data_IF_447686392521
#
_entry.id   IF_447686392521
#
_cell.length_a   1.000
_cell.length_b   1.000
_cell.length_c   1.000
_cell.angle_alpha   90.00
_cell.angle_beta   90.00
_cell.angle_gamma   90.00
#
_symmetry.space_group_name_H-M   'P 1'
#
loop_
_entity.id
_entity.type
_entity.pdbx_description
1 polymer ?
#
# COMPACT_ATOMS: atom_id res chain seq x y z
N UNK A 1 24.29 42.32 38.75
CA UNK A 1 23.08 41.38 38.27
C UNK A 1 23.41 40.57 39.82
N UNK A 2 23.02 39.69 40.44
CA UNK A 2 22.40 38.36 41.15
C UNK A 2 22.94 37.71 40.89
N UNK A 3 23.64 36.78 41.06
CA UNK A 3 23.99 35.19 40.54
C UNK A 3 22.66 34.36 40.74
N UNK A 4 21.27 34.72 41.22
CA UNK A 4 19.92 34.41 40.20
C UNK A 4 19.76 34.96 39.13
N UNK A 5 19.74 36.46 38.94
CA UNK A 5 19.17 37.00 37.51
C UNK A 5 20.68 36.51 36.19
N UNK A 6 21.39 35.29 36.62
CA UNK A 6 22.32 35.30 35.72
C UNK A 6 21.91 33.65 35.40
N UNK A 7 21.64 33.00 36.38
CA UNK A 7 20.98 31.77 36.65
C UNK A 7 19.67 31.50 35.60
N UNK A 8 18.92 32.74 35.53
CA UNK A 8 17.30 32.78 35.53
C UNK A 8 18.04 32.57 33.56
N UNK A 9 18.51 33.45 33.52
CA UNK A 9 18.65 33.79 31.82
C UNK A 9 19.44 32.54 31.25
N UNK A 10 20.36 31.85 31.75
CA UNK A 10 20.64 30.57 31.30
C UNK A 10 19.79 29.98 30.97
N UNK A 11 18.82 29.61 31.97
CA UNK A 11 18.00 28.82 31.89
C UNK A 11 16.50 28.83 31.17
N UNK A 12 16.01 30.10 30.62
CA UNK A 12 15.45 30.72 29.86
C UNK A 12 16.01 30.65 28.13
N UNK A 13 17.23 30.65 28.08
CA UNK A 13 17.99 30.64 27.11
C UNK A 13 17.90 28.77 26.58
N UNK A 14 18.18 28.33 27.49
CA UNK A 14 17.99 26.44 27.09
C UNK A 14 16.51 26.09 26.55
N UNK A 15 15.82 27.02 27.39
CA UNK A 15 14.09 26.37 27.09
C UNK A 15 14.02 27.02 25.58
N UNK A 16 14.24 28.43 25.39
CA UNK A 16 14.27 28.94 24.20
C UNK A 16 14.74 27.97 22.72
N UNK A 17 16.23 27.23 23.22
CA UNK A 17 17.06 26.83 22.21
C UNK A 17 15.83 25.27 21.99
N UNK A 18 15.61 24.61 23.37
CA UNK A 18 14.81 23.47 23.29
C UNK A 18 13.60 23.55 22.34
N UNK A 19 12.84 24.52 22.92
CA UNK A 19 11.26 24.59 22.15
C UNK A 19 11.71 24.77 20.74
N UNK A 20 12.39 25.48 20.33
CA UNK A 20 12.90 25.52 18.91
C UNK A 20 13.79 24.33 18.11
N UNK A 21 14.53 23.89 19.17
CA UNK A 21 14.83 22.06 18.53
C UNK A 21 13.82 21.80 18.33
N UNK A 22 12.86 21.45 19.21
CA UNK A 22 12.13 20.54 19.39
C UNK A 22 10.55 20.96 18.06
N UNK A 23 10.58 22.33 17.88
CA UNK A 23 9.65 22.88 17.06
C UNK A 23 10.54 22.29 15.44
N UNK A 24 11.70 22.86 15.43
CA UNK A 24 11.90 22.15 14.20
C UNK A 24 12.54 20.45 13.49
N UNK A 25 12.42 19.88 15.04
CA UNK A 25 11.62 18.46 14.76
C UNK A 25 10.37 18.33 14.60
N UNK A 26 9.64 18.65 14.98
CA UNK A 26 8.03 18.11 14.66
C UNK A 26 7.76 19.48 13.68
N UNK A 27 8.47 20.28 13.31
CA UNK A 27 7.69 21.15 12.48
C UNK A 27 8.79 22.11 11.42
N UNK A 28 10.21 21.46 11.50
CA UNK A 28 11.47 22.23 10.54
C UNK A 28 11.65 21.51 9.64
N UNK A 29 11.30 22.24 8.48
CA UNK A 29 12.23 21.94 6.82
C UNK A 29 12.89 20.52 6.24
N UNK A 30 11.96 19.95 5.86
CA UNK A 30 12.01 18.31 5.19
C UNK A 30 11.38 17.10 6.13
N UNK A 31 10.30 17.88 6.83
CA UNK A 31 9.11 16.94 6.93
C UNK A 31 8.57 16.79 5.46
N UNK A 32 8.63 15.44 4.91
CA UNK A 32 8.57 14.91 3.64
C UNK A 32 7.55 14.06 4.23
N UNK A 33 6.76 14.31 5.55
CA UNK A 33 5.78 13.04 5.71
C UNK A 33 4.36 13.81 5.72
N UNK A 34 4.70 14.28 4.16
CA UNK A 34 3.18 14.18 3.36
C UNK A 34 2.99 13.42 2.39
N UNK A 35 2.92 12.08 2.61
CA UNK A 35 3.08 10.95 1.68
C UNK A 35 3.61 11.21 0.41
N UNK A 36 4.46 10.35 0.72
CA UNK A 36 5.29 10.27 -0.31
C UNK A 36 4.55 8.88 -1.37
N UNK A 37 3.72 8.94 -1.38
CA UNK A 37 3.16 8.10 -2.90
C UNK A 37 3.81 7.97 -3.76
N UNK A 38 4.13 6.70 -4.31
CA UNK A 38 5.62 6.80 -4.98
C UNK A 38 4.52 6.88 -6.57
N UNK A 39 4.84 7.78 -7.19
CA UNK A 39 3.81 8.18 -8.35
C UNK A 39 3.36 6.69 -9.70
N UNK A 40 2.52 6.48 -9.93
CA UNK A 40 2.27 5.10 -10.85
C UNK A 40 2.38 5.53 -12.46
N UNK A 41 2.90 4.94 -12.95
CA UNK A 41 2.73 4.99 -14.53
C UNK A 41 1.85 5.32 -14.96
N UNK A 42 1.64 5.92 -16.21
CA UNK A 42 0.23 6.35 -17.24
C UNK A 42 0.06 4.17 -17.59
N UNK A 43 -0.83 4.10 -17.84
CA UNK A 43 -1.66 2.92 -18.60
C UNK A 43 -0.86 2.82 -19.78
N UNK A 44 -0.32 3.30 -20.80
CA UNK A 44 0.67 3.30 -22.03
C UNK A 44 1.91 3.06 -21.82
N UNK A 45 2.60 3.99 -20.80
CA UNK A 45 4.10 3.12 -20.06
C UNK A 45 3.58 2.26 -19.59
N UNK A 46 2.76 1.96 -19.03
CA UNK A 46 2.87 0.61 -18.29
C UNK A 46 2.93 -0.76 -18.98
N UNK A 47 1.88 -0.50 -20.14
CA UNK A 47 1.68 -1.27 -21.18
C UNK A 47 2.96 -1.75 -22.32
N UNK A 48 3.94 -0.63 -22.53
CA UNK A 48 4.68 -0.45 -22.82
C UNK A 48 5.87 -1.43 -22.43
N UNK A 49 5.99 -0.85 -20.77
CA UNK A 49 6.78 -1.40 -19.97
C UNK A 49 7.32 -2.65 -20.30
N UNK A 50 5.68 -3.30 -19.80
CA UNK A 50 5.85 -4.82 -19.58
C UNK A 50 5.76 -6.12 -20.77
N UNK A 51 5.87 -5.56 -21.81
CA UNK A 51 5.82 -6.13 -23.11
C UNK A 51 7.42 -6.10 -23.98
N UNK A 52 7.92 -4.61 -23.61
CA UNK A 52 9.26 -4.22 -24.03
C UNK A 52 10.22 -5.44 -23.26
N UNK A 53 9.76 -5.22 -22.05
CA UNK A 53 10.92 -6.30 -20.96
C UNK A 53 10.01 -7.57 -20.57
N UNK A 54 9.04 -7.84 -21.56
CA UNK A 54 8.92 -9.51 -21.45
C UNK A 54 8.08 -9.77 -20.08
N UNK A 55 7.73 -9.06 -19.67
CA UNK A 55 7.36 -9.82 -18.44
C UNK A 55 5.71 -10.57 -18.91
N UNK A 56 4.97 -10.00 -19.70
CA UNK A 56 3.94 -10.27 -20.46
C UNK A 56 4.11 -10.81 -22.00
N UNK A 57 3.41 -11.21 -22.31
CA UNK A 57 3.56 -11.41 -24.12
C UNK A 57 1.98 -10.71 -24.57
N UNK A 58 0.98 -10.61 -23.88
CA UNK A 58 -0.43 -9.77 -23.52
C UNK A 58 -0.83 -9.36 -22.58
N UNK A 59 -1.45 -7.99 -22.61
CA UNK A 59 -2.34 -7.19 -21.83
C UNK A 59 -3.64 -6.99 -21.99
N UNK A 60 -4.27 -7.83 -21.26
CA UNK A 60 -5.93 -7.57 -21.49
C UNK A 60 -6.20 -6.60 -20.33
N UNK A 61 -6.01 -6.27 -19.24
CA UNK A 61 -6.11 -5.47 -18.11
C UNK A 61 -5.49 -4.90 -17.37
N UNK A 62 -6.01 -3.56 -16.86
CA UNK A 62 -5.20 -2.40 -16.45
C UNK A 62 -5.36 -2.10 -15.17
N UNK A 63 -5.11 -1.90 -14.02
CA UNK A 63 -6.01 -1.45 -12.51
C UNK A 63 -5.26 -0.86 -12.00
N UNK A 64 -5.29 0.25 -10.82
CA UNK A 64 -4.69 0.99 -9.92
C UNK A 64 -5.74 -0.14 -8.80
N UNK A 65 -4.50 -0.07 -8.05
CA UNK A 65 -4.68 -1.10 -6.83
C UNK A 65 -4.38 -0.61 -5.79
N UNK A 66 -5.28 -0.50 -4.48
CA UNK A 66 -5.12 0.48 -3.30
C UNK A 66 -5.67 -0.06 -2.38
N UNK A 67 -3.86 -1.29 -2.01
CA UNK A 67 -4.79 -2.46 -0.57
C UNK A 67 -4.21 -1.47 1.05
N UNK A 68 -4.59 -0.69 1.33
CA UNK A 68 -4.72 0.65 1.96
C UNK A 68 -3.22 0.82 2.88
N UNK A 69 -2.03 0.37 1.91
CA UNK A 69 -0.84 0.64 1.97
C UNK A 69 -0.49 0.96 0.82
N UNK A 70 0.79 0.33 0.03
CA UNK A 70 1.54 1.15 -1.27
C UNK A 70 0.05 0.95 -2.22
N UNK A 71 0.25 2.25 -2.77
CA UNK A 71 -0.17 1.79 -4.38
C UNK A 71 0.57 0.92 -5.68
N UNK A 72 -0.31 0.38 -6.44
CA UNK A 72 0.07 -0.05 -7.50
C UNK A 72 -0.40 0.17 -8.78
N UNK A 73 0.62 0.26 -9.83
CA UNK A 73 -0.23 -0.07 -11.27
C UNK A 73 -0.25 -1.55 -11.70
N UNK A 74 -1.22 -2.32 -11.73
CA UNK A 74 -1.51 -3.86 -11.87
C UNK A 74 -1.66 -3.97 -13.35
N UNK A 75 -1.07 -4.92 -13.88
CA UNK A 75 -1.28 -5.50 -15.41
C UNK A 75 -1.07 -6.87 -15.53
N UNK A 76 -2.38 -7.27 -16.10
CA UNK A 76 -2.89 -8.73 -15.90
C UNK A 76 -2.78 -9.39 -17.61
N UNK A 77 -2.11 -10.26 -18.25
CA UNK A 77 -2.66 -10.76 -19.43
C UNK A 77 -1.67 -12.39 -19.35
N UNK A 78 -0.75 -12.48 -20.45
CA UNK A 78 -0.36 -14.00 -20.47
C UNK A 78 1.35 -13.57 -20.81
N UNK A 79 1.77 -14.83 -20.29
CA UNK A 79 3.52 -14.97 -20.37
C UNK A 79 3.83 -15.47 -21.64
N UNK A 80 5.24 -15.96 -21.46
CA UNK A 80 5.96 -16.77 -22.76
C UNK A 80 5.08 -18.17 -22.98
N UNK A 81 4.47 -18.63 -21.77
CA UNK A 81 4.20 -19.78 -21.75
C UNK A 81 2.72 -19.49 -22.11
N UNK A 82 1.82 -18.66 -22.16
CA UNK A 82 0.31 -18.61 -22.35
C UNK A 82 -0.45 -18.42 -20.70
N UNK A 83 0.40 -18.28 -20.03
CA UNK A 83 -0.71 -18.76 -18.54
C UNK A 83 -0.33 -17.38 -18.45
N UNK A 84 -2.14 -16.88 -17.25
CA UNK A 84 -1.90 -16.10 -16.49
C UNK A 84 -1.10 -15.38 -15.79
N UNK A 85 -0.66 -14.22 -15.82
CA UNK A 85 0.29 -13.25 -15.07
C UNK A 85 -0.12 -11.96 -14.43
N UNK A 86 0.38 -11.73 -13.44
CA UNK A 86 -0.38 -10.60 -12.75
C UNK A 86 1.39 -9.72 -12.70
N UNK A 87 1.51 -8.29 -13.08
CA UNK A 87 2.81 -7.78 -12.86
C UNK A 87 2.13 -6.31 -11.93
N UNK A 88 3.05 -6.18 -11.20
CA UNK A 88 2.57 -5.13 -10.44
C UNK A 88 3.93 -3.68 -10.57
N UNK A 89 3.19 -2.55 -11.00
CA UNK A 89 4.44 -1.78 -11.23
C UNK A 89 4.31 -0.11 -10.36
N UNK A 90 5.44 0.26 -9.98
CA UNK A 90 5.38 1.93 -9.32
C UNK A 90 6.67 2.65 -10.35
N UNK A 91 6.39 4.04 -9.90
CA UNK A 91 7.69 5.14 -10.61
C UNK A 91 6.73 5.97 -11.40
N UNK A 92 7.42 6.67 -12.25
CA UNK A 92 7.07 7.68 -13.20
C UNK A 92 7.19 6.90 -14.48
N UNK A 93 6.54 7.36 -15.59
CA UNK A 93 6.91 6.94 -16.99
C UNK A 93 8.10 6.67 -17.11
N UNK A 94 9.28 7.53 -16.97
CA UNK A 94 10.76 7.56 -17.44
C UNK A 94 11.55 6.51 -16.49
N UNK A 95 10.85 6.19 -15.07
CA UNK A 95 11.74 5.21 -14.18
C UNK A 95 10.57 4.37 -13.46
N UNK A 96 10.13 3.65 -14.34
CA UNK A 96 9.49 2.28 -13.74
C UNK A 96 9.96 1.29 -13.07
N UNK A 97 9.56 1.01 -12.23
CA UNK A 97 9.82 -0.13 -11.34
C UNK A 97 8.79 -1.04 -10.70
N UNK A 98 9.19 -2.62 -11.42
CA UNK A 98 8.32 -4.00 -10.96
C UNK A 98 8.98 -3.90 -9.42
N UNK A 99 7.75 -4.39 -9.40
CA UNK A 99 7.34 -4.05 -7.49
C UNK A 99 6.88 -6.51 -7.42
N UNK A 100 6.56 -6.29 -8.58
CA UNK A 100 6.42 -8.14 -8.44
C UNK A 100 5.95 -8.75 -9.53
N UNK A 101 5.61 -10.06 -9.23
CA UNK A 101 4.50 -10.85 -10.63
C UNK A 101 4.63 -11.69 -9.96
N UNK A 102 3.28 -12.10 -10.22
CA UNK A 102 2.40 -13.83 -10.34
C UNK A 102 1.88 -14.60 -10.98
N UNK A 103 2.04 -15.80 -11.13
CA UNK A 103 1.38 -16.36 -12.08
C UNK A 103 -0.10 -16.48 -11.02
N UNK A 104 -1.21 -16.59 -11.68
CA UNK A 104 -2.55 -16.56 -10.78
C UNK A 104 -2.85 -17.53 -10.18
N UNK A 105 -2.63 -18.71 -11.04
CA UNK A 105 -2.41 -20.46 -10.80
C UNK A 105 -1.69 -21.01 -9.79
N UNK A 106 -0.37 -19.89 -8.99
CA UNK A 106 0.18 -20.71 -7.80
C UNK A 106 -0.37 -20.13 -6.56
N UNK A 107 -1.47 -19.75 -6.58
CA UNK A 107 -2.23 -19.17 -5.14
C UNK A 107 -3.91 -19.19 -5.15
N UNK A 108 -4.72 -19.01 -4.25
CA UNK A 108 -5.59 -19.70 -3.87
C UNK A 108 -6.14 -18.71 -4.99
N UNK A 109 -7.76 -19.20 -5.47
CA UNK A 109 -8.72 -18.45 -6.47
C UNK A 109 -9.44 -17.72 -5.28
N UNK A 110 -9.92 -16.57 -6.59
CA UNK A 110 -11.04 -15.64 -5.90
C UNK A 110 -12.12 -16.70 -5.56
N UNK A 111 -12.04 -17.33 -5.95
CA UNK A 111 -13.79 -18.18 -5.42
C UNK A 111 -13.47 -19.19 -4.17
N UNK A 112 -12.02 -19.67 -4.00
CA UNK A 112 -11.77 -20.05 -2.77
C UNK A 112 -11.58 -18.71 -1.33
N UNK A 113 -11.13 -17.56 -2.54
CA UNK A 113 -11.37 -16.76 -1.38
C UNK A 113 -12.73 -15.61 -0.67
N UNK A 114 -13.29 -16.14 -1.44
CA UNK A 114 -14.81 -15.85 -0.85
C UNK A 114 -15.27 -17.03 -0.23
N UNK A 115 -15.60 -17.93 -0.69
CA UNK A 115 -15.84 -18.85 0.42
C UNK A 115 -15.46 -18.67 1.90
N UNK A 116 -14.30 -18.82 2.17
CA UNK A 116 -13.55 -18.41 3.40
C UNK A 116 -13.92 -17.40 3.72
N UNK A 117 -14.08 -16.20 3.02
CA UNK A 117 -14.50 -14.98 3.56
C UNK A 117 -15.92 -15.02 4.43
N UNK A 118 -16.87 -16.08 3.43
CA UNK A 118 -18.21 -16.48 3.94
C UNK A 118 -18.04 -17.40 5.84
N UNK A 119 -17.76 -18.18 5.68
CA UNK A 119 -17.41 -19.19 6.09
C UNK A 119 -17.08 -18.49 7.39
N UNK A 120 -15.54 -17.61 7.87
CA UNK A 120 -15.17 -17.35 8.77
C UNK A 120 -15.49 -15.82 9.35
N UNK A 121 -15.81 -15.14 8.26
CA UNK A 121 -16.22 -13.97 8.84
C UNK A 121 -17.72 -13.12 8.48
N UNK A 122 -18.49 -14.28 7.70
CA UNK A 122 -19.74 -13.92 7.59
C UNK A 122 -19.80 -13.04 6.77
N UNK A 123 -19.14 -12.77 5.79
CA UNK A 123 -18.58 -11.17 4.85
C UNK A 123 -19.03 -12.28 3.25
N UNK A 124 -20.23 -11.58 2.44
CA UNK A 124 -20.49 -12.09 1.22
C UNK A 124 -20.01 -11.04 0.35
N UNK A 125 -19.50 -11.76 -0.82
CA UNK A 125 -19.34 -10.53 -2.32
C UNK A 125 -20.05 -9.75 -2.77
N UNK A 126 -21.29 -9.87 -1.92
CA UNK A 126 -21.94 -8.54 -2.16
C UNK A 126 -21.76 -6.99 -1.35
N UNK A 127 -21.26 -7.57 -0.25
CA UNK A 127 -20.70 -6.35 0.80
C UNK A 127 -19.28 -6.48 0.93
N UNK A 128 -18.08 -6.76 -0.35
CA UNK A 128 -17.11 -6.41 -0.94
C UNK A 128 -17.08 -5.17 -1.21
N UNK A 129 -16.74 -4.15 -1.09
CA UNK A 129 -16.22 -3.35 -2.09
C UNK A 129 -15.46 -3.31 -3.35
N UNK A 130 -14.46 -4.20 -2.32
CA UNK A 130 -12.65 -4.18 -3.14
C UNK A 130 -12.68 -5.90 -2.76
N UNK A 131 -11.95 -6.97 -4.04
CA UNK A 131 -11.36 -7.89 -3.23
C UNK A 131 -10.26 -7.99 -4.86
N UNK A 132 -8.45 -8.07 -4.43
CA UNK A 132 -8.23 -8.64 -5.64
C UNK A 132 -7.11 -8.63 -4.74
N UNK A 133 -6.03 -9.27 -5.41
CA UNK A 133 -4.88 -9.71 -5.59
C UNK A 133 -3.69 -8.45 -5.48
N UNK A 134 -2.59 -8.28 -4.66
CA UNK A 134 -1.57 -7.13 -4.86
C UNK A 134 -0.84 -8.03 -3.56
N UNK A 135 0.87 -7.02 -4.11
CA UNK A 135 2.02 -7.10 -3.36
C UNK A 135 1.29 -6.20 -1.74
N UNK A 136 2.06 -7.15 -0.84
CA UNK A 136 2.17 -6.58 1.05
C UNK A 136 2.81 -5.19 0.55
N UNK A 137 3.65 -5.24 0.15
CA UNK A 137 4.46 -4.46 0.31
C UNK A 137 5.65 -3.78 -0.95
N UNK A 138 6.33 -2.60 -0.63
CA UNK A 138 7.24 -2.38 -1.86
C UNK A 138 8.61 -3.22 -1.40
N UNK A 139 8.98 -4.42 -0.91
CA UNK A 139 10.08 -5.14 -0.66
C UNK A 139 10.28 -6.33 -0.88
N UNK A 140 8.86 -6.98 0.65
CA UNK A 140 9.33 -8.46 1.10
C UNK A 140 8.69 -9.31 -0.35
N UNK A 141 8.42 -8.85 -1.34
CA UNK A 141 8.17 -9.73 -2.46
C UNK A 141 6.79 -11.02 -2.14
N UNK A 142 6.42 -10.60 -0.63
CA UNK A 142 4.93 -11.10 -0.52
C UNK A 142 3.59 -10.28 -1.13
N UNK A 143 2.98 -11.65 -1.60
CA UNK A 143 1.59 -11.28 -2.65
C UNK A 143 0.06 -11.62 -1.83
N UNK A 144 -0.25 -10.65 -1.29
CA UNK A 144 -1.67 -10.80 -0.88
C UNK A 144 -3.24 -11.12 -1.34
N UNK A 145 -4.36 -11.37 -0.68
CA UNK A 145 -5.23 -11.26 -0.77
C UNK A 145 -5.64 -9.83 -0.32
N UNK A 146 -6.03 -9.17 -0.79
CA UNK A 146 -7.14 -8.17 0.51
C UNK A 146 -8.24 -7.70 -0.42
N UNK A 147 -9.18 -8.13 1.07
CA UNK A 147 -10.62 -7.55 1.17
C UNK A 147 -10.87 -6.54 1.44
N UNK A 148 -12.13 -5.89 1.04
CA UNK A 148 -12.22 -4.36 1.72
C UNK A 148 -14.16 -4.40 2.16
N UNK A 149 -14.21 -4.67 2.91
CA UNK A 149 -15.93 -4.17 3.17
C UNK A 149 -16.60 -2.55 3.04
N UNK A 150 -18.27 -3.20 2.04
CA UNK A 150 -18.85 -2.05 2.00
C UNK A 150 -18.55 -0.88 3.15
N UNK A 151 -18.90 -1.26 4.29
CA UNK A 151 -19.52 -0.64 5.25
C UNK A 151 -18.61 0.22 5.68
N UNK A 152 -19.70 1.55 6.66
CA UNK A 152 -18.81 2.63 7.15
C UNK A 152 -17.41 2.22 8.01
N UNK A 153 -17.63 1.39 8.57
CA UNK A 153 -16.04 1.25 9.55
C UNK A 153 -15.00 0.64 8.73
N UNK A 154 -15.04 0.59 7.22
CA UNK A 154 -13.88 0.09 6.10
C UNK A 154 -13.36 -1.08 6.50
N UNK A 155 -13.79 -2.51 7.34
CA UNK A 155 -13.53 -3.28 7.19
C UNK A 155 -12.23 -3.99 6.02
N UNK A 156 -11.00 -4.09 6.40
CA UNK A 156 -9.87 -4.55 5.89
C UNK A 156 -9.79 -5.89 6.38
N UNK A 157 -9.09 -6.97 5.77
CA UNK A 157 -8.90 -7.90 5.35
C UNK A 157 -7.31 -8.35 4.35
N UNK A 158 -6.40 -8.74 4.62
CA UNK A 158 -5.17 -9.39 4.31
C UNK A 158 -5.03 -10.50 4.29
N UNK A 159 -4.99 -11.55 3.38
CA UNK A 159 -4.46 -12.66 3.04
C UNK A 159 -3.23 -13.38 2.73
N UNK A 160 -2.50 -14.18 3.17
CA UNK A 160 -1.57 -14.62 2.16
C UNK A 160 -1.87 -15.59 1.24
N UNK A 161 -1.73 -15.00 -0.63
CA UNK A 161 -2.30 -15.03 -1.67
C UNK A 161 -2.34 -16.88 -1.62
N UNK A 162 -0.46 -17.65 -0.99
CA UNK A 162 -0.74 -19.14 -1.16
C UNK A 162 -1.37 -19.83 -0.36
N UNK A 163 -1.19 -19.03 0.96
CA UNK A 163 -1.90 -20.31 1.96
C UNK A 163 -3.38 -19.68 2.37
N UNK A 164 -3.82 -18.57 2.11
CA UNK A 164 -4.99 -18.12 2.88
C UNK A 164 -4.85 -17.35 4.39
N UNK A 165 -3.25 -17.87 4.68
CA UNK A 165 -3.34 -17.14 6.28
C UNK A 165 -3.85 -16.03 6.28
N UNK A 166 -4.40 -15.43 7.45
CA UNK A 166 -4.85 -14.19 8.08
C UNK A 166 -3.64 -13.61 8.42
N UNK A 167 -3.15 -12.49 7.69
CA UNK A 167 -2.01 -11.33 7.86
C UNK A 167 -2.54 -10.66 8.90
N UNK A 168 -3.53 -9.73 8.30
CA UNK A 168 -3.94 -8.33 8.75
C UNK A 168 -5.01 -8.28 8.90
N UNK A 169 -6.34 -7.89 9.25
CA UNK A 169 -7.71 -7.48 9.89
C UNK A 169 -7.45 -5.73 10.63
N UNK A 170 -7.88 -5.09 10.02
CA UNK A 170 -8.10 -3.55 10.76
C UNK A 170 -9.50 -3.41 10.52
N UNK A 171 -9.81 -1.94 11.02
CA UNK A 171 -11.15 -1.10 10.67
C UNK A 171 -10.89 0.33 10.74
N UNK A 172 -10.93 0.59 9.64
CA UNK A 172 -10.97 2.04 9.22
C UNK A 172 -11.63 2.90 10.02
N UNK A 173 -11.78 2.97 11.40
CA UNK A 173 -12.26 4.12 12.44
C UNK A 173 -12.24 5.41 11.62
N UNK A 174 -13.50 5.45 11.30
CA UNK A 174 -13.87 7.47 10.42
C UNK A 174 -13.94 8.17 12.03
N UNK A 175 -13.90 7.71 13.26
CA UNK A 175 -13.81 8.80 14.41
C UNK A 175 -12.56 9.43 15.15
N UNK A 176 -11.41 8.46 14.25
CA UNK A 176 -9.81 8.95 14.96
C UNK A 176 -9.38 10.31 14.76
N UNK A 177 -10.34 10.95 13.74
CA UNK A 177 -9.46 12.35 13.49
C UNK A 177 -10.30 13.65 13.94
N UNK A 178 -11.62 12.99 14.73
CA UNK A 178 -12.68 13.99 15.76
C UNK A 178 -12.62 14.19 16.83
N UNK A 179 -11.04 14.54 17.40
CA UNK A 179 -10.90 14.96 18.91
C UNK A 179 -10.92 16.37 18.71
#
# INVERSE_FOLDING_TARGET
MSNNAKAGLIITGILIVVSAMVYLVLYGINREDLKTEIPLPSDEAARAYVLEHKLLTTVEEIRTEHPGGPNFKSLQGTDEAGKVKIVWLTGKDTKIKERGSILVEEGLTKEFMLAKLLKEKNIKESDLKDIFIAPYDYTSGRIIWFAKEKDIRGHVLSYDFKTGELLFEIFQDPTAWKL
#
